data_IF_740082631978
#
_entry.id   IF_740082631978
#
_cell.length_a   1.000
_cell.length_b   1.000
_cell.length_c   1.000
_cell.angle_alpha   90.00
_cell.angle_beta   90.00
_cell.angle_gamma   90.00
#
_symmetry.space_group_name_H-M   'P 1'
#
loop_
_entity.id
_entity.type
_entity.pdbx_description
1 polymer ?
#
# COMPACT_ATOMS: atom_id res chain seq x y z
N UNK A 1 -20.44 -10.61 9.22
CA UNK A 1 -20.05 -10.88 10.46
C UNK A 1 -18.59 -10.74 10.68
N UNK A 2 -18.08 -12.64 9.49
CA UNK A 2 -16.89 -13.05 9.17
C UNK A 2 -15.54 -11.50 8.70
N UNK A 3 -16.60 -11.01 7.60
CA UNK A 3 -15.25 -9.96 6.77
C UNK A 3 -15.20 -8.59 7.75
N UNK A 4 -16.22 -8.34 8.96
CA UNK A 4 -15.34 -7.58 9.95
C UNK A 4 -14.86 -7.78 10.78
N UNK A 5 -14.53 -9.42 11.23
CA UNK A 5 -13.56 -10.07 11.80
C UNK A 5 -12.05 -9.91 11.46
N UNK A 6 -12.66 -9.97 10.62
CA UNK A 6 -10.69 -10.37 9.23
C UNK A 6 -10.42 -9.28 9.66
N UNK A 7 -11.08 -8.26 9.01
CA UNK A 7 -10.86 -6.70 8.57
C UNK A 7 -10.27 -6.06 10.16
N UNK A 8 -10.65 -6.21 11.58
CA UNK A 8 -10.41 -5.57 12.75
C UNK A 8 -8.79 -6.65 12.77
N UNK A 9 -8.91 -7.87 12.73
CA UNK A 9 -7.67 -8.98 13.19
C UNK A 9 -6.66 -8.18 11.92
N UNK A 10 -6.85 -8.07 10.93
CA UNK A 10 -5.95 -7.72 9.92
C UNK A 10 -5.29 -6.32 10.25
N UNK A 11 -5.99 -4.95 10.58
CA UNK A 11 -6.11 -3.75 10.76
C UNK A 11 -5.05 -4.30 11.96
N UNK A 12 -5.68 -4.75 12.84
CA UNK A 12 -4.62 -4.61 14.46
C UNK A 12 -3.42 -5.57 14.26
N UNK A 13 -3.38 -6.60 13.25
CA UNK A 13 -2.33 -6.94 12.95
C UNK A 13 -1.13 -5.75 12.06
N UNK A 14 -1.38 -4.87 11.32
CA UNK A 14 -0.60 -3.76 10.80
C UNK A 14 -0.35 -3.25 11.86
N UNK A 15 -1.07 -2.23 12.26
CA UNK A 15 -0.92 -1.52 13.35
C UNK A 15 0.33 -1.87 14.41
N UNK A 16 0.02 -3.17 15.36
CA UNK A 16 1.22 -3.80 15.91
C UNK A 16 2.34 -3.36 15.06
N UNK A 17 2.30 -4.22 14.09
CA UNK A 17 3.60 -3.99 13.03
C UNK A 17 4.24 -2.46 13.04
N UNK A 18 3.39 -1.58 13.05
CA UNK A 18 3.61 -0.62 12.91
C UNK A 18 4.47 0.23 13.85
N UNK A 19 3.73 -0.06 15.31
CA UNK A 19 4.49 0.30 16.58
C UNK A 19 5.22 -0.27 17.05
N UNK A 20 5.50 -1.38 16.51
CA UNK A 20 6.73 -2.45 16.77
C UNK A 20 7.74 -1.99 15.87
N UNK A 21 7.68 -1.40 14.83
CA UNK A 21 9.08 -0.69 14.11
C UNK A 21 9.16 0.82 15.10
N UNK A 22 8.88 1.85 15.48
CA UNK A 22 8.94 2.49 16.82
C UNK A 22 9.62 2.13 18.14
N UNK A 23 9.28 0.96 18.54
CA UNK A 23 9.48 0.38 20.22
C UNK A 23 11.13 -0.33 19.38
N UNK A 24 11.22 -0.76 18.22
CA UNK A 24 12.56 -1.58 18.23
C UNK A 24 13.51 -0.61 18.30
N UNK A 25 13.57 0.40 17.23
CA UNK A 25 14.12 1.86 17.42
C UNK A 25 13.97 2.86 18.62
N UNK A 26 13.47 3.28 18.96
CA UNK A 26 13.64 3.67 20.12
C UNK A 26 14.42 2.95 21.16
N UNK A 27 13.68 1.56 21.65
CA UNK A 27 15.13 0.85 22.20
C UNK A 27 16.28 0.92 22.29
N UNK A 28 16.59 1.11 20.67
CA UNK A 28 17.83 -0.01 20.00
C UNK A 28 18.28 1.56 20.31
N UNK A 29 18.17 2.94 20.64
CA UNK A 29 18.19 4.21 20.49
C UNK A 29 18.18 5.16 22.01
N UNK A 30 18.27 3.92 23.05
CA UNK A 30 18.40 4.60 24.64
C UNK A 30 16.80 5.10 24.55
N UNK A 31 16.23 5.63 23.68
CA UNK A 31 15.03 6.11 24.45
C UNK A 31 13.73 5.03 24.93
N UNK A 32 13.45 5.22 26.48
CA UNK A 32 12.87 5.06 27.61
C UNK A 32 11.15 4.79 26.87
N UNK A 33 10.71 3.57 26.79
CA UNK A 33 9.25 3.08 26.38
C UNK A 33 8.85 2.76 27.40
N UNK A 34 7.45 3.83 27.96
CA UNK A 34 7.07 3.27 29.25
C UNK A 34 6.17 2.35 29.03
N UNK A 35 5.23 2.06 27.74
CA UNK A 35 4.13 1.08 27.71
C UNK A 35 4.48 0.51 26.17
N UNK A 36 4.17 -0.91 25.77
CA UNK A 36 3.43 -1.16 24.46
C UNK A 36 2.04 -2.06 24.75
N UNK A 37 1.36 -1.23 23.87
CA UNK A 37 0.16 -1.81 24.20
C UNK A 37 -0.21 -2.25 22.79
N UNK A 38 -1.28 -3.53 22.46
CA UNK A 38 -2.12 -3.96 21.79
C UNK A 38 -3.41 -3.42 21.98
N UNK A 39 -4.08 -2.97 21.07
CA UNK A 39 -5.56 -2.08 21.21
C UNK A 39 -5.45 -0.68 22.40
N UNK A 40 -6.59 -0.62 22.73
CA UNK A 40 -6.79 0.69 23.07
C UNK A 40 -7.89 0.39 24.56
N UNK A 41 -8.02 1.46 25.13
CA UNK A 41 -9.25 1.60 26.43
C UNK A 41 -8.53 0.94 27.73
N UNK A 42 -9.67 0.41 28.58
CA UNK A 42 -8.91 -0.39 29.44
C UNK A 42 -8.56 -1.71 29.52
N UNK A 43 -7.31 -1.69 30.12
CA UNK A 43 -6.20 -2.97 30.29
C UNK A 43 -7.14 -4.00 30.75
N UNK A 44 -6.88 -5.42 29.57
CA UNK A 44 -7.14 -6.48 30.19
C UNK A 44 -6.29 -7.43 30.81
N UNK A 45 -5.18 -7.00 30.40
CA UNK A 45 -3.62 -7.80 30.54
C UNK A 45 -3.13 -7.06 30.61
N UNK A 46 -1.88 -6.91 31.56
CA UNK A 46 -0.53 -5.89 31.37
C UNK A 46 0.42 -7.07 32.00
N UNK A 47 1.84 -6.65 31.85
CA UNK A 47 2.82 -7.17 32.57
C UNK A 47 4.34 -6.17 32.15
N UNK A 48 4.37 -6.23 33.56
CA UNK A 48 5.47 -5.66 33.36
C UNK A 48 6.90 -6.43 32.78
N UNK A 49 7.88 -5.60 31.97
CA UNK A 49 9.29 -6.70 31.97
C UNK A 49 10.23 -5.50 31.49
N UNK A 50 11.63 -5.26 32.49
CA UNK A 50 12.31 -4.21 32.67
C UNK A 50 11.55 -2.83 32.75
N UNK A 51 11.52 -1.63 31.56
CA UNK A 51 11.15 -0.74 32.17
C UNK A 51 9.82 -0.31 31.18
N UNK A 52 9.49 -1.52 30.41
CA UNK A 52 8.31 -0.91 29.61
C UNK A 52 7.27 -2.27 30.00
N UNK A 53 5.85 -1.54 30.20
CA UNK A 53 4.48 -2.34 30.09
C UNK A 53 4.07 -2.94 28.69
N UNK A 54 4.02 -3.86 28.97
CA UNK A 54 3.48 -4.92 28.10
C UNK A 54 1.70 -4.67 28.07
N UNK A 55 0.70 -3.83 27.38
CA UNK A 55 -0.23 -4.38 27.91
C UNK A 55 -1.20 -4.62 26.89
N UNK A 56 -2.27 -5.43 26.66
CA UNK A 56 -3.47 -5.85 25.79
C UNK A 56 -4.93 -5.19 26.22
N UNK A 57 -5.24 -4.65 25.22
CA UNK A 57 -6.75 -3.94 26.19
C UNK A 57 -8.06 -4.37 25.14
N UNK A 58 -9.21 -3.70 25.93
CA UNK A 58 -10.38 -3.92 25.41
C UNK A 58 -10.66 -3.90 23.88
N UNK A 59 -10.65 -3.08 23.68
CA UNK A 59 -10.95 -2.50 22.14
C UNK A 59 -9.98 -2.72 21.45
N UNK A 60 -10.12 -3.67 20.22
CA UNK A 60 -9.03 -4.41 19.10
C UNK A 60 -8.64 -3.21 18.21
N UNK A 61 -8.89 -2.54 18.59
CA UNK A 61 -8.62 -1.08 17.45
C UNK A 61 -7.07 -0.06 17.45
N UNK A 62 -6.58 -0.60 16.82
CA UNK A 62 -5.05 0.28 17.25
C UNK A 62 -4.22 -0.40 17.66
N UNK A 63 -3.27 0.43 18.59
CA UNK A 63 -2.30 -0.26 19.33
C UNK A 63 -1.09 1.07 19.58
N UNK A 64 -0.16 1.35 20.40
CA UNK A 64 0.44 2.45 20.96
C UNK A 64 2.03 1.89 21.37
N UNK A 65 3.25 2.40 21.09
CA UNK A 65 4.17 2.64 21.82
C UNK A 65 4.29 3.96 22.28
N UNK A 66 4.22 4.10 23.69
CA UNK A 66 4.43 5.05 24.59
C UNK A 66 5.70 5.70 24.78
N UNK A 67 6.52 6.02 24.42
CA UNK A 67 7.71 6.63 24.45
C UNK A 67 7.60 7.56 25.68
N UNK A 68 8.78 7.66 26.77
CA UNK A 68 9.01 9.24 27.48
C UNK A 68 8.90 10.25 27.12
N UNK A 69 8.30 11.29 27.58
CA UNK A 69 8.49 12.66 26.80
C UNK A 69 8.02 12.99 25.55
N UNK A 70 7.06 11.89 24.90
CA UNK A 70 7.19 12.49 23.72
C UNK A 70 5.59 13.12 23.27
N UNK A 71 4.80 13.24 23.67
CA UNK A 71 3.56 14.33 23.83
C UNK A 71 3.87 15.22 25.34
N UNK A 72 4.86 15.20 26.16
CA UNK A 72 4.47 15.85 27.13
C UNK A 72 5.87 15.91 27.75
N UNK A 73 6.85 17.18 28.70
CA UNK A 73 7.63 17.52 29.11
C UNK A 73 8.05 16.74 29.66
N UNK A 74 9.30 15.68 29.79
CA UNK A 74 9.87 14.94 30.73
C UNK A 74 11.46 15.34 31.20
N UNK A 75 11.39 15.08 32.61
CA UNK A 75 12.83 15.05 33.60
C UNK A 75 13.95 14.10 32.66
N UNK A 76 13.46 12.82 32.72
CA UNK A 76 14.08 11.70 32.20
C UNK A 76 15.25 12.15 31.10
N UNK A 77 16.38 11.56 31.35
CA UNK A 77 17.37 12.04 30.19
C UNK A 77 17.22 11.04 29.01
N UNK A 78 17.01 9.72 29.18
CA UNK A 78 16.52 9.05 28.09
C UNK A 78 14.67 9.61 27.62
N UNK A 79 14.02 10.70 27.67
CA UNK A 79 13.29 11.28 27.07
C UNK A 79 13.37 11.16 25.44
N UNK A 80 12.80 11.26 24.67
CA UNK A 80 12.16 11.68 23.41
C UNK A 80 12.26 12.89 22.74
N UNK A 81 11.77 13.66 23.95
CA UNK A 81 12.05 15.41 23.67
C UNK A 81 13.86 15.63 24.00
N UNK A 82 14.45 14.78 25.01
CA UNK A 82 15.62 15.15 24.96
C UNK A 82 16.60 14.27 24.28
N UNK A 83 15.96 13.19 23.51
CA UNK A 83 16.90 12.64 22.11
C UNK A 83 17.58 13.25 21.20
N UNK A 84 18.38 12.86 20.72
CA UNK A 84 19.37 14.07 19.46
C UNK A 84 17.90 13.73 18.23
N UNK A 85 17.85 14.85 17.29
CA UNK A 85 17.44 14.62 16.28
C UNK A 85 17.28 13.93 15.76
N UNK A 86 18.13 13.20 15.38
CA UNK A 86 18.73 11.46 14.69
C UNK A 86 18.17 10.50 14.89
N UNK A 87 18.00 10.45 16.56
CA UNK A 87 17.49 9.56 17.36
C UNK A 87 16.36 9.45 17.47
N UNK A 88 15.69 10.73 17.41
CA UNK A 88 14.15 10.90 16.87
C UNK A 88 13.45 10.61 15.69
N UNK A 89 14.13 11.13 14.51
CA UNK A 89 14.05 10.95 13.31
C UNK A 89 13.49 9.12 12.81
N UNK A 90 15.07 8.51 13.15
CA UNK A 90 15.03 7.23 12.84
C UNK A 90 14.20 6.55 13.89
N UNK A 91 13.21 6.70 15.19
CA UNK A 91 12.66 6.14 15.65
C UNK A 91 11.38 5.99 15.29
N UNK A 92 10.58 7.29 14.77
CA UNK A 92 9.41 8.02 14.13
C UNK A 92 9.51 7.32 12.52
N UNK A 93 10.38 7.06 11.78
CA UNK A 93 10.53 6.80 10.53
C UNK A 93 10.50 5.28 10.15
N UNK A 94 10.69 4.27 11.59
CA UNK A 94 10.69 2.74 11.80
C UNK A 94 9.41 2.61 11.72
N UNK A 95 8.33 2.90 11.92
CA UNK A 95 6.78 3.02 11.86
C UNK A 95 6.30 2.58 10.91
N UNK A 96 6.53 3.41 9.94
CA UNK A 96 6.17 3.79 8.30
C UNK A 96 6.86 2.68 7.55
N UNK A 97 8.30 2.50 8.24
CA UNK A 97 9.47 1.88 7.29
C UNK A 97 8.91 0.24 7.28
N UNK A 98 8.75 -0.07 8.45
CA UNK A 98 8.46 -1.70 8.44
C UNK A 98 7.11 -2.12 8.20
N UNK A 99 6.22 -1.17 8.07
CA UNK A 99 5.02 -1.39 7.17
C UNK A 99 5.19 -1.68 5.84
N UNK A 100 6.46 -0.73 4.94
CA UNK A 100 6.75 -1.07 3.64
C UNK A 100 7.22 -2.26 3.23
N UNK A 101 8.38 -2.72 4.29
CA UNK A 101 9.23 -3.67 4.55
C UNK A 101 8.15 -5.38 4.10
N UNK A 102 7.22 -5.21 5.43
CA UNK A 102 6.52 -6.25 5.14
C UNK A 102 5.25 -6.30 3.95
N UNK A 103 5.06 -5.41 3.73
CA UNK A 103 4.31 -5.27 2.19
C UNK A 103 5.00 -6.20 1.31
N UNK A 104 6.06 -5.67 1.22
CA UNK A 104 7.36 -6.07 0.00
C UNK A 104 7.40 -7.64 0.44
N UNK A 105 7.44 -8.15 1.83
CA UNK A 105 7.49 -9.66 2.23
C UNK A 105 6.23 -10.24 1.64
N UNK A 106 5.05 -9.67 1.85
CA UNK A 106 3.71 -10.24 1.30
C UNK A 106 3.50 -10.29 0.59
N UNK A 107 4.04 -9.40 -0.61
CA UNK A 107 3.97 -9.99 -2.02
C UNK A 107 4.69 -10.83 -2.82
N UNK A 108 6.23 -10.92 -2.07
CA UNK A 108 6.82 -11.57 -2.22
C UNK A 108 6.23 -12.95 -1.93
N UNK A 109 5.89 -12.87 -1.12
CA UNK A 109 5.04 -14.70 -0.64
C UNK A 109 3.95 -14.69 -1.34
N UNK A 110 3.33 -13.78 -1.62
CA UNK A 110 2.58 -14.18 -3.27
C UNK A 110 2.81 -14.72 -4.71
N UNK A 111 3.80 -13.96 -4.71
CA UNK A 111 4.76 -13.65 -5.99
C UNK A 111 4.95 -15.17 -6.42
N UNK A 112 5.83 -16.02 -5.17
CA UNK A 112 6.37 -17.32 -4.92
C UNK A 112 5.52 -18.39 -4.90
N UNK A 113 4.53 -18.09 -4.28
CA UNK A 113 3.08 -19.24 -4.33
C UNK A 113 2.35 -18.90 -6.06
N UNK A 114 2.04 -17.82 -6.27
CA UNK A 114 0.95 -17.71 -7.20
C UNK A 114 2.00 -17.59 -8.71
N UNK A 115 3.10 -17.50 -8.74
CA UNK A 115 4.13 -16.51 -9.71
C UNK A 115 3.80 -15.62 -10.53
N UNK A 116 3.89 -15.37 -11.75
CA UNK A 116 4.47 -14.13 -12.40
C UNK A 116 3.48 -14.13 -13.31
N UNK A 117 2.53 -13.24 -13.78
CA UNK A 117 1.97 -13.23 -14.68
C UNK A 117 3.06 -13.24 -16.65
N UNK A 118 2.71 -14.46 -17.29
CA UNK A 118 3.28 -14.31 -18.23
C UNK A 118 3.05 -13.69 -19.29
N UNK A 119 3.51 -13.59 -20.89
CA UNK A 119 2.90 -13.66 -22.37
C UNK A 119 2.55 -14.32 -23.07
N UNK A 120 1.96 -15.47 -22.17
CA UNK A 120 0.71 -16.62 -22.83
C UNK A 120 -0.97 -16.91 -21.88
N UNK A 121 -1.37 -16.62 -23.12
CA UNK A 121 -2.61 -16.82 -22.96
C UNK A 121 -3.02 -18.08 -21.93
N UNK A 122 -3.77 -17.93 -20.70
CA UNK A 122 -4.11 -18.95 -19.96
C UNK A 122 -5.50 -19.11 -20.90
N UNK A 123 -6.40 -18.03 -20.56
CA UNK A 123 -7.89 -18.48 -20.76
C UNK A 123 -7.74 -16.95 -21.50
N UNK A 124 -9.80 -16.80 -22.37
CA UNK A 124 -9.93 -15.54 -22.98
C UNK A 124 -10.95 -14.81 -21.86
N UNK A 125 -10.66 -13.58 -21.58
CA UNK A 125 -11.85 -12.71 -21.15
C UNK A 125 -13.51 -13.02 -22.06
N UNK A 126 -14.33 -12.24 -21.48
CA UNK A 126 -16.30 -13.05 -21.69
C UNK A 126 -16.45 -12.32 -22.62
N UNK A 127 -15.79 -11.03 -22.96
CA UNK A 127 -15.45 -9.73 -23.87
C UNK A 127 -13.95 -9.63 -24.93
N UNK A 128 -13.39 -10.95 -24.99
CA UNK A 128 -12.15 -10.59 -25.75
C UNK A 128 -11.87 -10.30 -27.23
N UNK A 129 -11.43 -9.28 -27.69
CA UNK A 129 -11.61 -9.15 -29.20
C UNK A 129 -10.82 -9.91 -29.88
N UNK A 130 -9.51 -10.69 -29.02
CA UNK A 130 -8.59 -11.14 -29.84
C UNK A 130 -9.11 -12.72 -30.16
N UNK A 131 -10.32 -13.45 -29.57
CA UNK A 131 -10.46 -14.39 -29.71
C UNK A 131 -11.27 -14.83 -30.83
N UNK A 132 -12.22 -14.03 -31.39
CA UNK A 132 -12.40 -13.90 -32.74
C UNK A 132 -11.66 -13.66 -33.88
N UNK A 133 -10.58 -13.17 -33.64
CA UNK A 133 -9.24 -12.81 -34.79
C UNK A 133 -7.95 -13.97 -34.47
N UNK A 134 -8.40 -15.08 -33.93
CA UNK A 134 -8.06 -16.35 -34.14
C UNK A 134 -6.78 -16.37 -33.57
N UNK A 135 -6.58 -15.72 -32.25
CA UNK A 135 -5.75 -16.49 -30.71
C UNK A 135 -6.29 -17.33 -30.40
N UNK A 136 -5.45 -18.21 -29.92
CA UNK A 136 -5.54 -19.46 -29.01
C UNK A 136 -5.21 -19.45 -27.75
N UNK A 137 -5.43 -20.57 -26.85
CA UNK A 137 -5.22 -20.66 -25.60
C UNK A 137 -3.73 -21.24 -25.89
N UNK A 138 -2.00 -20.63 -24.73
CA UNK A 138 -1.14 -21.25 -24.99
C UNK A 138 -0.49 -20.23 -25.76
N UNK A 139 -0.81 -19.29 -26.94
CA UNK A 139 -0.38 -18.38 -27.52
C UNK A 139 0.54 -17.90 -26.72
N UNK A 140 1.77 -17.13 -27.14
CA UNK A 140 2.60 -16.28 -26.29
C UNK A 140 2.87 -14.90 -26.88
N UNK A 141 2.25 -14.01 -26.75
CA UNK A 141 2.65 -12.65 -26.83
C UNK A 141 3.84 -12.18 -27.23
N UNK A 142 4.50 -12.05 -28.46
CA UNK A 142 5.85 -11.82 -28.70
C UNK A 142 6.57 -10.83 -28.85
N UNK A 143 5.40 -9.98 -29.59
CA UNK A 143 5.65 -8.39 -29.78
C UNK A 143 4.37 -7.24 -30.24
N UNK A 144 4.44 -6.77 -29.63
CA UNK A 144 2.77 -5.23 -30.09
C UNK A 144 3.95 -4.18 -31.08
N UNK A 145 3.06 -3.77 -31.92
CA UNK A 145 3.95 -3.21 -32.59
C UNK A 145 4.98 -2.65 -33.36
N UNK A 146 5.65 -4.22 -33.19
CA UNK A 146 6.75 -3.87 -33.16
C UNK A 146 7.64 -4.02 -31.86
N UNK A 147 7.37 -3.51 -31.30
CA UNK A 147 8.28 -3.71 -29.62
C UNK A 147 8.32 -4.95 -29.11
N UNK A 148 9.26 -5.76 -28.93
CA UNK A 148 9.35 -7.04 -28.18
C UNK A 148 8.94 -6.80 -26.47
N UNK A 149 7.91 -7.66 -26.22
CA UNK A 149 7.35 -7.93 -25.03
C UNK A 149 7.87 -9.23 -24.02
N UNK A 150 8.55 -8.59 -22.99
CA UNK A 150 9.40 -9.13 -22.07
C UNK A 150 8.59 -9.54 -21.16
N UNK A 151 7.71 -8.75 -20.51
CA UNK A 151 6.81 -9.02 -19.65
C UNK A 151 5.19 -8.58 -19.65
N UNK A 152 4.34 -9.20 -18.81
CA UNK A 152 3.02 -9.09 -19.05
C UNK A 152 2.89 -7.48 -19.30
N UNK A 153 3.35 -6.48 -18.46
CA UNK A 153 2.78 -5.35 -18.24
C UNK A 153 3.58 -4.58 -19.69
N UNK A 154 4.13 -4.86 -20.65
CA UNK A 154 4.69 -4.30 -21.55
C UNK A 154 3.62 -4.11 -23.19
N UNK A 155 3.08 -5.05 -22.98
CA UNK A 155 1.65 -5.62 -23.21
C UNK A 155 0.88 -4.49 -23.83
N UNK A 156 0.45 -3.98 -21.90
CA UNK A 156 -0.47 -2.48 -21.96
C UNK A 156 0.27 -1.34 -22.24
N UNK A 157 1.57 -1.29 -21.71
CA UNK A 157 2.07 0.19 -21.94
C UNK A 157 2.16 -0.42 -23.54
N UNK A 158 3.03 -0.77 -24.38
CA UNK A 158 2.75 -1.08 -26.24
C UNK A 158 1.31 -0.09 -26.85
N UNK A 159 0.49 -1.05 -26.02
CA UNK A 159 -0.73 -0.48 -26.39
C UNK A 159 -1.22 0.97 -26.30
N UNK A 160 -1.37 1.36 -24.88
CA UNK A 160 -1.54 2.38 -24.31
C UNK A 160 -0.39 3.71 -25.72
N UNK A 161 1.09 3.17 -25.52
CA UNK A 161 1.76 4.34 -26.55
C UNK A 161 1.34 4.00 -28.02
N UNK A 162 0.91 3.28 -29.17
CA UNK A 162 0.64 3.05 -30.14
C UNK A 162 -0.75 3.90 -29.76
N UNK A 163 -1.69 3.79 -29.22
CA UNK A 163 -3.44 4.66 -29.29
C UNK A 163 -3.02 6.00 -28.57
N UNK A 164 -2.16 6.68 -28.45
CA UNK A 164 -1.46 8.29 -28.13
C UNK A 164 -2.10 8.66 -29.78
N UNK A 165 -1.43 8.20 -30.33
CA UNK A 165 -1.44 8.73 -32.30
C UNK A 165 -1.88 7.79 -32.87
N UNK A 166 -2.94 7.04 -32.41
CA UNK A 166 -3.77 6.46 -33.51
C UNK A 166 -4.94 6.66 -32.98
N UNK A 167 -6.21 6.59 -33.79
CA UNK A 167 -7.70 6.13 -33.66
C UNK A 167 -8.05 5.12 -33.26
N UNK A 168 -9.14 4.94 -32.40
CA UNK A 168 -9.54 3.62 -31.22
C UNK A 168 -9.90 2.26 -32.44
N UNK A 169 -10.55 2.71 -33.29
CA UNK A 169 -10.47 1.87 -34.26
C UNK A 169 -9.32 0.96 -34.94
N UNK A 170 -8.05 1.90 -35.35
CA UNK A 170 -7.20 1.30 -35.59
C UNK A 170 -6.76 0.28 -35.17
N UNK A 171 -6.19 -0.73 -36.41
CA UNK A 171 -5.46 -2.02 -36.20
C UNK A 171 -4.01 -1.90 -35.36
N UNK A 172 -3.88 -2.83 -34.62
CA UNK A 172 -2.67 -2.83 -34.40
C UNK A 172 -2.04 -4.57 -35.09
N UNK A 173 -0.56 -4.28 -34.76
CA UNK A 173 0.21 -5.27 -35.34
C UNK A 173 0.79 -6.33 -33.87
N UNK A 174 0.76 -7.80 -33.96
CA UNK A 174 0.77 -8.69 -32.90
C UNK A 174 1.25 -9.46 -33.43
N UNK A 175 2.77 -10.15 -33.22
CA UNK A 175 3.52 -11.28 -33.28
C UNK A 175 3.24 -12.10 -32.07
N UNK A 176 2.55 -12.73 -32.09
CA UNK A 176 2.80 -14.22 -31.23
C UNK A 176 3.74 -15.70 -31.65
N UNK A 177 4.06 -16.38 -30.89
CA UNK A 177 4.51 -17.57 -31.05
C UNK A 177 3.41 -18.63 -30.74
N UNK A 178 3.05 -19.60 -31.72
CA UNK A 178 2.52 -20.87 -31.84
C UNK A 178 3.41 -21.99 -32.13
N UNK A 179 3.15 -23.09 -31.54
CA UNK A 179 4.02 -24.40 -31.76
C UNK A 179 5.83 -23.94 -32.47
N UNK A 180 6.10 -22.77 -31.74
CA UNK A 180 7.50 -22.50 -32.19
C UNK A 180 7.68 -21.60 -33.57
N UNK A 181 6.45 -21.51 -33.95
CA UNK A 181 6.32 -20.26 -35.31
C UNK A 181 6.06 -19.18 -34.87
N UNK A 182 6.73 -18.04 -35.32
CA UNK A 182 6.09 -16.52 -35.45
C UNK A 182 4.33 -16.49 -36.39
N UNK A 183 3.93 -16.04 -35.87
CA UNK A 183 2.95 -15.66 -36.53
C UNK A 183 1.95 -14.30 -36.09
N UNK A 184 2.84 -13.14 -37.13
CA UNK A 184 1.78 -11.93 -37.38
C UNK A 184 0.37 -11.74 -37.58
N UNK A 185 -0.38 -10.96 -36.67
CA UNK A 185 -1.87 -10.58 -36.51
C UNK A 185 -1.92 -9.19 -36.36
N UNK A 186 -3.20 -8.54 -37.28
CA UNK A 186 -3.31 -7.63 -37.17
C UNK A 186 -4.85 -6.86 -36.68
N UNK A 187 -4.98 -6.68 -35.81
CA UNK A 187 -6.00 -6.95 -34.32
C UNK A 187 -6.60 -5.80 -34.19
N UNK A 188 -7.82 -5.77 -34.22
CA UNK A 188 -8.37 -4.69 -33.24
C UNK A 188 -8.46 -4.88 -31.56
N UNK A 189 -8.01 -3.96 -30.96
CA UNK A 189 -8.42 -4.17 -29.54
C UNK A 189 -9.88 -3.48 -28.88
N UNK A 190 -10.05 -3.79 -27.73
CA UNK A 190 -11.06 -3.26 -27.00
C UNK A 190 -10.88 -1.99 -26.16
N UNK A 191 -11.57 -1.05 -25.75
CA UNK A 191 -11.07 -0.08 -25.07
C UNK A 191 -12.08 -0.13 -23.42
N UNK A 192 -11.49 -0.75 -22.40
CA UNK A 192 -12.15 -0.45 -20.89
C UNK A 192 -11.80 0.46 -19.98
N UNK A 193 -12.41 1.43 -19.54
CA UNK A 193 -11.97 2.71 -19.15
C UNK A 193 -10.86 3.10 -19.92
N UNK A 194 -11.42 3.75 -20.93
CA UNK A 194 -10.37 4.27 -22.29
C UNK A 194 -9.00 3.99 -21.69
N UNK A 195 -8.60 2.92 -21.76
CA UNK A 195 -7.60 1.63 -21.83
C UNK A 195 -7.82 0.79 -23.00
N UNK A 196 -6.84 0.59 -23.73
CA UNK A 196 -6.64 -0.68 -24.78
C UNK A 196 -6.32 -1.84 -24.18
N UNK A 197 -6.72 -2.79 -24.41
CA UNK A 197 -6.76 -4.35 -23.79
C UNK A 197 -7.18 -5.01 -24.58
N UNK A 198 -6.06 -6.43 -25.00
CA UNK A 198 -6.49 -7.62 -25.87
C UNK A 198 -7.21 -8.71 -25.25
N UNK A 199 -7.64 -8.62 -23.92
CA UNK A 199 -8.99 -9.21 -23.54
C UNK A 199 -8.46 -10.42 -22.81
N UNK A 200 -7.18 -10.97 -22.13
CA UNK A 200 -7.22 -12.56 -21.92
C UNK A 200 -6.57 -12.33 -20.45
N UNK A 201 -6.40 -13.57 -19.53
CA UNK A 201 -5.85 -14.17 -18.68
C UNK A 201 -4.82 -14.33 -18.62
N UNK A 202 -3.47 -13.80 -18.53
CA UNK A 202 -2.66 -14.90 -18.62
C UNK A 202 -1.87 -15.80 -18.11
N UNK A 203 -1.34 -16.68 -18.36
CA UNK A 203 -0.87 -18.16 -17.82
C UNK A 203 0.50 -17.38 -16.48
N UNK A 204 0.42 -17.79 -15.71
CA UNK A 204 1.61 -17.38 -14.29
C UNK A 204 2.43 -18.84 -14.85
N UNK A 205 4.09 -18.07 -14.73
CA UNK A 205 4.99 -19.02 -14.75
C UNK A 205 5.18 -18.48 -13.37
N UNK A 206 6.06 -19.63 -12.74
CA UNK A 206 6.59 -20.10 -10.64
C UNK A 206 8.09 -19.14 -11.65
N UNK A 207 7.95 -18.69 -10.23
CA UNK A 207 9.42 -17.79 -9.91
C UNK A 207 9.94 -18.21 -8.96
N UNK A 208 11.35 -18.16 -8.99
CA UNK A 208 12.76 -18.31 -7.57
C UNK A 208 12.20 -17.74 -6.51
N UNK A 209 12.65 -18.02 -5.30
CA UNK A 209 12.64 -17.62 -3.95
C UNK A 209 13.42 -15.54 -4.31
N UNK A 210 14.68 -16.01 -4.79
CA UNK A 210 15.36 -14.32 -5.05
C UNK A 210 14.55 -13.68 -5.99
N UNK A 211 14.12 -13.85 -7.37
CA UNK A 211 12.73 -13.06 -8.18
C UNK A 211 11.53 -12.63 -7.28
N UNK A 212 11.43 -13.69 -6.84
CA UNK A 212 9.98 -12.85 -5.93
C UNK A 212 10.12 -12.10 -4.85
N UNK A 213 11.55 -11.79 -3.97
CA UNK A 213 11.58 -10.84 -3.30
C UNK A 213 12.06 -9.87 -4.46
N UNK A 214 12.51 -9.42 -5.38
CA UNK A 214 12.30 -8.68 -6.52
C UNK A 214 11.37 -7.81 -6.59
N UNK A 215 10.40 -9.02 -7.26
CA UNK A 215 8.73 -8.78 -7.24
C UNK A 215 8.09 -7.73 -6.41
N UNK A 216 8.07 -8.25 -4.83
CA UNK A 216 7.65 -7.67 -4.45
C UNK A 216 8.30 -6.56 -4.00
N UNK A 217 9.09 -6.33 -4.12
CA UNK A 217 10.01 -4.95 -3.86
C UNK A 217 9.62 -3.82 -5.25
N UNK A 218 9.65 -4.50 -6.33
CA UNK A 218 9.04 -3.50 -7.18
C UNK A 218 7.34 -3.13 -7.15
N UNK A 219 6.82 -4.05 -6.66
CA UNK A 219 5.52 -3.69 -6.38
C UNK A 219 4.86 -3.14 -5.52
N UNK A 220 6.09 -2.87 -4.50
CA UNK A 220 5.87 -1.77 -3.13
C UNK A 220 5.67 -0.38 -4.10
N UNK A 221 7.16 -0.54 -4.84
CA UNK A 221 7.58 1.26 -5.42
C UNK A 221 6.17 1.59 -6.55
N UNK A 222 5.89 0.64 -7.44
CA UNK A 222 4.98 0.21 -7.98
C UNK A 222 3.54 1.13 -7.02
N UNK A 223 3.14 0.35 -6.17
CA UNK A 223 1.94 0.78 -5.42
C UNK A 223 2.53 2.29 -5.00
N UNK A 224 3.28 2.84 -4.45
CA UNK A 224 3.72 4.08 -3.79
C UNK A 224 3.75 5.52 -5.20
N UNK A 225 3.96 5.00 -6.23
CA UNK A 225 3.97 5.16 -7.95
C UNK A 225 2.61 5.84 -8.00
N UNK A 226 1.84 5.13 -7.98
CA UNK A 226 0.26 5.10 -8.42
C UNK A 226 -0.46 5.93 -6.66
N UNK A 227 -0.17 5.88 -5.83
CA UNK A 227 -0.43 6.76 -4.64
C UNK A 227 -0.23 8.10 -4.98
N UNK A 228 1.66 8.40 -5.52
CA UNK A 228 1.48 10.27 -5.87
C UNK A 228 0.51 10.09 -7.09
N UNK A 229 0.21 9.40 -8.10
CA UNK A 229 -0.41 10.02 -8.81
C UNK A 229 -2.15 10.05 -8.55
N UNK A 230 -2.31 9.50 -7.94
CA UNK A 230 -3.56 9.65 -7.56
C UNK A 230 -3.79 10.63 -6.69
N UNK A 231 -2.80 10.97 -5.67
CA UNK A 231 -2.91 12.56 -4.58
C UNK A 231 -3.15 14.15 -5.95
N UNK A 232 -1.55 13.08 -6.70
CA UNK A 232 -1.57 14.16 -7.80
C UNK A 232 -2.84 14.95 -8.74
N UNK A 233 -3.54 13.99 -9.03
CA UNK A 233 -5.16 13.69 -9.24
C UNK A 233 -5.96 14.82 -8.33
N UNK A 234 -5.68 13.76 -7.75
CA UNK A 234 -7.06 14.46 -6.30
C UNK A 234 -6.68 15.88 -6.06
N UNK A 235 -5.73 16.22 -6.04
CA UNK A 235 -5.13 17.51 -5.42
C UNK A 235 -5.19 18.83 -7.29
N UNK A 236 -5.03 18.26 -8.01
CA UNK A 236 -5.52 19.08 -9.43
C UNK A 236 -7.22 19.31 -9.96
N UNK A 237 -7.99 18.55 -8.91
CA UNK A 237 -9.06 17.88 -9.47
C UNK A 237 -9.56 17.32 -10.38
N UNK A 238 -8.64 16.67 -11.21
CA UNK A 238 -9.04 15.31 -11.68
C UNK A 238 -9.81 14.41 -11.33
N UNK A 239 -9.77 14.28 -10.01
CA UNK A 239 -10.09 12.65 -9.69
C UNK A 239 -11.09 13.46 -8.64
N UNK A 240 -12.22 13.18 -8.32
CA UNK A 240 -12.75 13.50 -7.41
C UNK A 240 -13.10 12.88 -6.36
N UNK A 241 -13.47 13.68 -5.08
CA UNK A 241 -13.55 12.63 -3.80
C UNK A 241 -14.44 11.45 -3.78
N UNK A 242 -15.17 11.39 -4.71
CA UNK A 242 -15.94 10.08 -5.12
C UNK A 242 -14.81 8.76 -5.48
N UNK A 243 -13.72 9.03 -5.68
CA UNK A 243 -12.69 7.85 -5.80
C UNK A 243 -11.86 7.48 -4.30
N UNK A 244 -12.35 8.13 -3.80
CA UNK A 244 -11.45 7.61 -2.04
C UNK A 244 -12.79 6.55 -1.42
N UNK A 245 -12.13 5.42 -0.92
CA UNK A 245 -12.90 4.82 -0.21
C UNK A 245 -12.48 4.86 1.24
N UNK A 246 -13.78 4.81 2.31
CA UNK A 246 -13.34 5.15 3.74
C UNK A 246 -13.41 3.57 4.07
N UNK A 247 -13.32 3.52 5.63
CA UNK A 247 -13.56 1.98 6.78
C UNK A 247 -14.28 1.49 5.93
N UNK A 248 -15.65 1.72 5.78
CA UNK A 248 -16.65 0.51 4.87
C UNK A 248 -16.37 0.20 3.59
N UNK A 249 -15.82 0.74 3.38
CA UNK A 249 -15.48 0.33 1.57
C UNK A 249 -14.58 -0.28 1.50
N UNK A 250 -13.43 -0.68 2.33
CA UNK A 250 -12.46 -1.21 3.41
C UNK A 250 -12.63 -2.37 3.58
N UNK A 251 -13.29 -2.10 4.30
CA UNK A 251 -13.92 -3.69 5.33
C UNK A 251 -14.63 -4.45 4.02
N UNK A 252 -15.87 -3.75 3.50
CA UNK A 252 -16.20 -4.71 2.02
C UNK A 252 -15.40 -5.31 1.27
N UNK A 253 -13.95 -4.40 0.83
CA UNK A 253 -13.35 -5.00 -0.40
C UNK A 253 -12.33 -6.39 0.50
N UNK A 254 -12.26 -5.96 1.93
CA UNK A 254 -11.58 -6.99 2.41
C UNK A 254 -12.18 -8.24 2.20
N UNK A 255 -13.40 -8.13 2.83
CA UNK A 255 -14.82 -9.11 2.97
C UNK A 255 -14.58 -9.73 1.08
N UNK A 256 -14.44 -9.08 -0.55
CA UNK A 256 -14.33 -9.78 -1.11
C UNK A 256 -12.95 -10.28 -1.52
N UNK A 257 -11.83 -9.80 -1.46
CA UNK A 257 -10.42 -10.54 -1.32
C UNK A 257 -10.61 -11.67 -0.24
N UNK A 258 -10.92 -11.82 0.71
CA UNK A 258 -11.04 -13.11 1.54
C UNK A 258 -12.14 -14.10 0.65
N UNK A 259 -13.39 -14.13 0.06
CA UNK A 259 -14.07 -14.64 -0.69
C UNK A 259 -13.23 -15.64 -1.79
N UNK A 260 -12.16 -14.80 -2.52
CA UNK A 260 -11.65 -14.82 -3.73
C UNK A 260 -10.24 -15.97 -3.44
N UNK A 261 -9.87 -15.90 -2.56
CA UNK A 261 -8.95 -16.83 -1.85
C UNK A 261 -8.30 -15.97 -0.95
N UNK A 262 -7.26 -16.93 -0.17
CA UNK A 262 -5.83 -16.77 0.87
C UNK A 262 -5.03 -15.79 0.12
N UNK A 263 -4.43 -15.67 -1.09
CA UNK A 263 -4.06 -15.43 -1.55
C UNK A 263 -3.97 -14.17 -2.55
N UNK A 264 -5.01 -13.60 -2.34
CA UNK A 264 -6.01 -12.26 -2.71
C UNK A 264 -5.78 -11.52 -1.41
N UNK A 265 -6.15 -12.55 -0.58
CA UNK A 265 -6.55 -11.60 1.07
C UNK A 265 -5.17 -11.38 1.31
N UNK A 266 -3.85 -11.90 1.46
CA UNK A 266 -2.69 -11.44 1.94
C UNK A 266 -2.12 -10.49 0.71
N UNK A 267 -2.18 -10.64 -0.35
CA UNK A 267 -1.95 -9.42 -1.61
C UNK A 267 -2.62 -8.11 -1.25
N UNK A 268 -3.65 -7.98 -0.65
CA UNK A 268 -4.52 -7.24 -0.26
C UNK A 268 -4.75 -6.68 1.15
N UNK A 269 -3.98 -7.60 1.73
CA UNK A 269 -2.89 -7.15 3.08
C UNK A 269 -2.05 -6.25 3.36
N UNK A 270 -1.19 -6.59 1.94
CA UNK A 270 0.26 -5.94 1.74
C UNK A 270 -0.14 -4.36 1.48
N UNK A 271 -1.33 -4.26 0.59
CA UNK A 271 -1.82 -3.38 -0.12
C UNK A 271 -2.01 -2.41 0.75
N UNK A 272 -2.72 -2.61 2.07
CA UNK A 272 -3.16 -2.15 3.02
C UNK A 272 -1.92 -1.65 3.56
N UNK A 273 -1.18 -2.31 3.80
CA UNK A 273 0.63 -2.29 4.63
C UNK A 273 0.91 -0.87 3.97
N UNK A 274 1.50 -1.15 2.45
CA UNK A 274 1.57 0.49 1.81
C UNK A 274 0.97 1.35 2.10
N UNK A 275 -0.15 1.35 2.28
CA UNK A 275 -1.08 2.22 2.24
C UNK A 275 -0.59 3.19 3.51
N UNK A 276 -0.74 2.40 4.69
CA UNK A 276 -0.47 2.79 5.70
C UNK A 276 1.07 3.57 6.14
N UNK A 277 2.05 2.57 5.36
CA UNK A 277 3.24 3.47 5.79
C UNK A 277 3.54 4.36 4.33
N UNK A 278 2.93 4.78 3.64
CA UNK A 278 2.99 5.86 2.83
C UNK A 278 2.37 7.01 3.04
N UNK A 279 1.24 6.78 4.07
CA UNK A 279 0.46 8.07 4.83
C UNK A 279 1.27 8.70 5.88
N UNK A 280 1.89 7.68 6.34
CA UNK A 280 2.37 7.85 7.50
C UNK A 280 3.65 8.75 7.56
N UNK A 281 3.84 8.55 6.15
CA UNK A 281 5.45 9.37 5.81
C UNK A 281 4.99 10.78 5.01
N UNK A 282 4.30 10.88 4.97
CA UNK A 282 3.08 12.35 4.58
C UNK A 282 3.85 13.46 5.28
N UNK A 283 3.66 14.83 5.52
CA UNK A 283 3.83 15.81 6.34
C UNK A 283 2.36 16.36 7.03
N UNK A 284 1.65 14.89 7.31
CA UNK A 284 0.21 15.82 7.56
C UNK A 284 0.34 15.76 9.11
N UNK A 285 -0.35 16.59 10.07
CA UNK A 285 -0.28 17.04 11.18
C UNK A 285 -1.14 15.75 11.85
N UNK A 286 -0.81 14.95 13.13
CA UNK A 286 -0.93 14.15 13.78
C UNK A 286 -0.78 12.47 13.12
N UNK A 287 -0.01 12.82 12.19
CA UNK A 287 0.66 11.13 11.53
C UNK A 287 2.28 11.53 11.73
N UNK A 288 2.97 10.35 11.75
CA UNK A 288 4.45 10.44 11.98
C UNK A 288 5.28 11.23 11.14
N UNK A 289 4.68 11.53 9.87
CA UNK A 289 5.50 12.04 8.60
C UNK A 289 5.96 13.72 9.71
N UNK A 290 4.65 13.98 10.41
CA UNK A 290 4.80 15.91 10.68
C UNK A 290 6.54 15.42 11.62
N UNK A 291 6.20 14.33 12.58
CA UNK A 291 7.79 14.25 13.62
C UNK A 291 8.76 14.08 12.78
N UNK A 292 8.97 13.31 11.71
CA UNK A 292 9.86 12.90 10.76
C UNK A 292 10.41 14.67 10.17
N UNK A 293 9.39 14.90 9.65
CA UNK A 293 10.00 16.43 8.88
C UNK A 293 10.54 17.47 10.30
N UNK A 294 9.67 17.69 11.15
CA UNK A 294 10.12 18.37 12.31
C UNK A 294 11.70 17.98 12.63
N UNK A 295 12.02 16.77 12.77
CA UNK A 295 13.12 16.36 13.48
C UNK A 295 14.19 16.05 11.87
N UNK A 296 13.95 16.23 10.74
CA UNK A 296 14.48 16.59 9.66
C UNK A 296 15.03 18.29 9.63
N UNK A 297 13.79 18.81 10.03
CA UNK A 297 14.25 20.31 10.06
C UNK A 297 15.40 20.39 11.04
N UNK A 298 14.91 19.90 12.25
CA UNK A 298 16.03 20.15 13.42
C UNK A 298 17.37 19.77 13.31
N UNK A 299 17.61 18.72 12.32
CA UNK A 299 18.99 18.01 11.81
C UNK A 299 19.78 18.93 11.01
N UNK A 300 19.00 19.91 10.32
CA UNK A 300 19.70 20.82 8.94
C UNK A 300 19.59 21.97 9.44
N UNK A 301 18.84 22.67 10.40
CA UNK A 301 18.74 24.16 10.80
C UNK A 301 19.16 24.07 12.46
N UNK A 302 19.59 22.80 12.96
CA UNK A 302 19.94 23.02 13.99
C UNK A 302 19.13 23.83 15.40
N UNK A 303 17.88 24.15 14.72
CA UNK A 303 16.90 25.07 15.72
C UNK A 303 15.24 23.96 15.82
N UNK A 304 14.90 23.99 16.69
CA UNK A 304 14.04 23.55 17.62
C UNK A 304 12.65 24.19 16.93
N UNK A 305 11.33 23.90 16.49
CA UNK A 305 10.05 24.14 16.35
C UNK A 305 9.73 24.20 17.81
N UNK A 306 8.92 25.54 18.13
CA UNK A 306 8.33 25.66 19.07
C UNK A 306 7.40 24.41 19.56
N UNK A 307 7.36 24.18 20.54
CA UNK A 307 6.59 22.87 21.27
C UNK A 307 4.81 23.04 20.86
N UNK A 308 4.49 24.43 21.12
CA UNK A 308 3.09 24.55 21.40
C UNK A 308 2.81 25.56 19.56
N UNK A 309 3.38 25.39 19.23
CA UNK A 309 2.88 25.63 17.60
C UNK A 309 2.92 23.98 16.90
N UNK A 310 3.66 23.10 16.99
CA UNK A 310 3.67 21.52 16.54
C UNK A 310 2.48 20.99 17.33
N UNK A 311 2.37 21.15 18.67
CA UNK A 311 0.91 20.86 19.37
C UNK A 311 -0.40 21.31 18.62
N UNK A 312 -0.33 22.71 18.41
CA UNK A 312 -1.50 23.11 17.63
C UNK A 312 -1.58 22.63 16.44
N UNK A 313 -0.78 22.13 15.35
CA UNK A 313 -1.07 21.94 14.31
C UNK A 313 -1.28 20.26 14.37
N UNK A 314 -0.74 19.82 15.42
CA UNK A 314 -0.86 18.27 15.69
C UNK A 314 -2.61 17.85 15.91
N UNK A 315 -3.17 18.91 16.45
CA UNK A 315 -4.78 19.19 16.87
C UNK A 315 -5.39 19.08 15.48
N UNK A 316 -5.37 20.54 14.94
CA UNK A 316 -5.83 20.70 14.04
C UNK A 316 -5.30 19.75 13.07
N UNK A 317 -4.93 19.47 12.71
CA UNK A 317 -4.44 17.80 11.51
C UNK A 317 -5.63 16.64 11.91
N UNK A 318 -5.41 16.49 13.37
CA UNK A 318 -6.37 15.38 14.13
C UNK A 318 -7.76 15.78 13.45
N UNK A 319 -8.13 16.96 13.95
CA UNK A 319 -9.56 17.43 13.51
C UNK A 319 -9.67 17.30 12.45
N UNK A 320 -9.05 17.43 11.23
CA UNK A 320 -9.26 17.47 9.91
C UNK A 320 -8.90 16.30 9.31
N UNK A 321 -8.35 15.29 9.89
CA UNK A 321 -8.30 13.89 9.55
C UNK A 321 -9.89 13.05 10.18
N UNK A 322 -10.39 13.54 11.07
CA UNK A 322 -11.26 12.77 11.64
C UNK A 322 -12.32 13.49 10.75
N UNK A 323 -12.66 14.84 10.79
CA UNK A 323 -13.75 15.41 9.85
C UNK A 323 -13.81 14.65 8.33
N UNK A 324 -12.62 14.59 7.80
CA UNK A 324 -12.41 13.74 6.38
C UNK A 324 -12.63 12.33 6.40
N UNK A 325 -12.26 11.56 7.32
CA UNK A 325 -12.94 9.96 7.83
C UNK A 325 -14.42 9.87 7.69
N UNK A 326 -15.03 10.63 8.41
CA UNK A 326 -16.59 11.03 8.93
C UNK A 326 -17.33 11.38 7.57
N UNK A 327 -16.84 12.71 6.46
CA UNK A 327 -17.24 12.56 5.75
C UNK A 327 -17.67 11.71 4.44
N UNK A 328 -15.78 11.03 4.23
CA UNK A 328 -15.91 9.40 3.60
C UNK A 328 -16.48 8.54 3.66
N UNK A 329 -16.99 8.09 5.40
CA UNK A 329 -17.50 7.24 6.14
C UNK A 329 -19.38 7.37 5.64
N UNK A 330 -19.30 8.44 5.82
CA UNK A 330 -21.05 9.14 5.35
C UNK A 330 -21.50 8.57 3.92
N UNK A 331 -20.10 8.87 3.21
CA UNK A 331 -20.23 8.55 1.22
C UNK A 331 -20.10 7.19 1.30
N UNK A 332 -19.28 6.76 1.72
CA UNK A 332 -19.54 4.91 1.83
C UNK A 332 -21.10 4.39 2.46
N UNK A 333 -21.77 4.95 3.47
CA UNK A 333 -22.76 4.22 3.67
C UNK A 333 -23.71 4.47 2.66
N UNK A 334 -23.93 6.19 2.15
CA UNK A 334 -24.84 6.80 1.37
C UNK A 334 -24.57 5.44 -0.26
N UNK A 335 -23.56 4.99 -0.74
CA UNK A 335 -23.41 4.14 -1.96
C UNK A 335 -23.64 2.57 -1.55
N UNK A 336 -24.36 2.22 -0.06
CA UNK A 336 -24.79 0.97 0.37
C UNK A 336 -26.29 0.37 -0.38
N UNK A 337 -26.48 1.89 -0.05
CA UNK A 337 -27.78 1.91 0.08
C UNK A 337 -28.50 2.27 -0.87
#
# INVERSE_FOLDING_TARGET
MKSVIISIIMFLFLILIHEFGHFIIAKKSGIKVNEFAIGMGPKIFSKQKGETLYSVNLFPIGGYCAMEGEDYESNDERSFDKAPAYKRFFTILAGPLINLIFAGLLFSFVAFNTGKPSTKIKEFTENSPIKSQGFKINDEIYKVNNKEINEFSDISKSLEDFYKNHKKDDKISVTLIRNNKYIDKSVKVKFEDKRPILGFIPKNQKVGFFESIIIGTKEVGSMISMMVIVLKNLFTGKLGFSALSGPVGVVKEMGRQANLGIMNLIFFLGYISVNLGFFNLLPIPALDGSKIFTSLFEMITKKRINKKIEEKFTIGGFIFLLGLILLVTIKDLINLF
#
